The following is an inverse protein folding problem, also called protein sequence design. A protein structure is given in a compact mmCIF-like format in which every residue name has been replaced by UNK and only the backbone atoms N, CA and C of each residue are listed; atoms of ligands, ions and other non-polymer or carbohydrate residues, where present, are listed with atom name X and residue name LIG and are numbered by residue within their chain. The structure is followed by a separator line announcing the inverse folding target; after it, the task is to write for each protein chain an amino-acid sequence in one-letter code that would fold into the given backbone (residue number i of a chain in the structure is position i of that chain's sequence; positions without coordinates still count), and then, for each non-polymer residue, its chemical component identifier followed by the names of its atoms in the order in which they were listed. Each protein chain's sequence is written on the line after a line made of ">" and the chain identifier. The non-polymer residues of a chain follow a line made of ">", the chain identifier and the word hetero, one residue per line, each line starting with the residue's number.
data_IF_608867992925
#
_entry.id   IF_608867992925
#
_cell.length_a   1.000
_cell.length_b   1.000
_cell.length_c   1.000
_cell.angle_alpha   90.00
_cell.angle_beta   90.00
_cell.angle_gamma   90.00
#
_symmetry.space_group_name_H-M   'P 1'
#
loop_
_entity.id
_entity.type
_entity.pdbx_description
1 polymer ?
#
# COMPACT_ATOMS: atom_id res chain seq x y z
N UNK A 1 -15.02 -14.34 -4.84
CA UNK A 1 -15.26 -12.68 -4.55
C UNK A 1 -13.88 -12.26 -3.75
N UNK A 2 -12.92 -11.44 -4.01
CA UNK A 2 -11.59 -11.10 -3.09
C UNK A 2 -11.96 -10.51 -1.61
N UNK A 3 -11.71 -11.05 -0.81
CA UNK A 3 -11.97 -11.13 1.15
C UNK A 3 -10.95 -9.93 1.24
N UNK A 4 -11.07 -8.80 1.98
CA UNK A 4 -10.59 -7.74 2.65
C UNK A 4 -9.20 -8.52 3.27
N UNK A 5 -8.10 -7.48 2.69
CA UNK A 5 -6.67 -7.66 3.49
C UNK A 5 -5.87 -6.88 3.75
N UNK A 6 -5.24 -6.72 4.99
CA UNK A 6 -3.96 -5.72 5.37
C UNK A 6 -2.51 -6.26 4.28
N UNK A 7 -2.23 -4.86 3.73
CA UNK A 7 -0.84 -5.07 3.68
C UNK A 7 0.26 -4.21 4.69
N UNK A 8 1.31 -4.57 4.42
CA UNK A 8 1.88 -3.67 5.32
C UNK A 8 3.78 -4.00 4.89
N UNK A 9 4.01 -2.48 4.01
CA UNK A 9 5.29 -2.67 3.69
C UNK A 9 6.33 -1.87 4.37
N UNK A 10 7.54 -2.58 4.44
CA UNK A 10 8.62 -1.18 4.57
C UNK A 10 9.39 -1.00 3.75
N UNK A 11 9.66 0.06 3.27
CA UNK A 11 10.01 0.57 1.79
C UNK A 11 11.29 1.97 2.27
N UNK A 12 12.42 1.99 1.73
CA UNK A 12 12.95 3.03 1.44
C UNK A 12 12.37 3.95 0.76
N UNK A 13 12.05 5.38 1.57
CA UNK A 13 11.06 6.34 0.76
C UNK A 13 11.84 6.55 -0.57
N UNK A 14 12.76 6.49 -0.49
CA UNK A 14 13.97 7.57 -2.07
C UNK A 14 13.73 6.45 -2.91
N UNK A 15 13.23 5.49 -2.81
CA UNK A 15 13.66 3.74 -3.69
C UNK A 15 12.30 4.13 -4.46
N UNK A 16 11.09 4.44 -3.85
CA UNK A 16 10.34 4.76 -4.73
C UNK A 16 9.77 6.07 -4.98
N UNK A 17 9.68 5.61 -6.95
CA UNK A 17 10.02 6.60 -7.91
C UNK A 17 8.50 7.38 -7.86
N UNK A 18 8.54 8.76 -8.70
CA UNK A 18 7.82 9.85 -9.00
C UNK A 18 7.50 11.08 -7.67
N UNK A 19 6.57 11.24 -7.54
CA UNK A 19 6.56 13.08 -6.99
C UNK A 19 6.24 12.26 -5.43
N UNK A 20 7.33 12.69 -4.31
CA UNK A 20 7.12 12.41 -2.92
C UNK A 20 5.49 12.45 -2.18
N UNK A 21 4.83 12.97 -3.38
CA UNK A 21 3.01 13.13 -2.39
C UNK A 21 2.39 12.61 -3.14
N UNK A 22 2.84 11.96 -3.72
CA UNK A 22 2.43 9.90 -4.73
C UNK A 22 3.17 9.13 -4.23
N UNK A 23 4.06 8.66 -3.63
CA UNK A 23 4.78 7.44 -3.05
C UNK A 23 3.87 6.92 -2.62
N UNK A 24 2.93 7.23 -1.61
CA UNK A 24 2.56 5.96 -1.21
C UNK A 24 1.69 5.34 -2.18
N UNK A 25 0.69 5.90 -3.44
CA UNK A 25 0.48 5.17 -4.34
C UNK A 25 0.64 4.59 -5.25
N UNK A 26 2.12 5.22 -5.22
CA UNK A 26 3.00 4.22 -6.65
C UNK A 26 3.31 3.13 -6.03
N UNK A 27 3.80 3.01 -4.62
CA UNK A 27 4.10 1.63 -3.82
C UNK A 27 2.72 0.80 -4.28
N UNK A 28 1.68 1.16 -3.69
CA UNK A 28 0.60 0.51 -4.03
C UNK A 28 0.11 0.09 -5.28
N UNK A 29 0.57 0.84 -6.06
CA UNK A 29 0.47 0.45 -7.77
C UNK A 29 1.75 -0.71 -8.03
N UNK A 30 2.69 -0.28 -7.60
CA UNK A 30 3.77 -1.58 -8.08
C UNK A 30 3.65 -2.89 -7.13
N UNK A 31 3.03 -2.67 -5.96
CA UNK A 31 2.80 -4.48 -5.64
C UNK A 31 1.45 -4.76 -5.79
N UNK A 32 0.47 -4.02 -6.19
CA UNK A 32 -0.70 -4.47 -6.43
C UNK A 32 -0.68 -5.23 -7.75
N UNK A 33 0.13 -4.71 -9.20
CA UNK A 33 0.97 -5.16 -10.03
C UNK A 33 1.61 -6.05 -10.35
N UNK A 34 2.96 -6.19 -9.22
CA UNK A 34 3.92 -7.37 -9.50
C UNK A 34 3.80 -8.30 -9.15
N UNK A 35 2.99 -8.22 -7.70
CA UNK A 35 2.56 -8.95 -6.41
C UNK A 35 1.16 -9.92 -6.47
N UNK A 36 0.06 -8.75 -6.85
CA UNK A 36 -1.09 -9.54 -6.75
C UNK A 36 -1.94 -9.17 -8.59
N UNK A 37 -1.01 -9.12 -9.44
CA UNK A 37 -1.35 -8.66 -11.07
C UNK A 37 -2.93 -8.41 -11.44
N UNK A 38 -3.09 -7.44 -10.20
CA UNK A 38 -3.97 -6.37 -10.46
C UNK A 38 -3.81 -4.99 -10.26
N UNK A 39 -4.43 -3.64 -10.78
CA UNK A 39 -4.05 -2.38 -10.73
C UNK A 39 -4.93 -1.89 -9.23
N UNK A 40 -4.00 -1.08 -8.81
CA UNK A 40 -4.38 -0.45 -7.33
C UNK A 40 -5.63 0.16 -7.54
N UNK A 41 -7.02 -0.14 -6.84
CA UNK A 41 -7.83 0.93 -6.77
C UNK A 41 -8.35 2.04 -5.73
N UNK A 42 -7.67 3.27 -6.11
CA UNK A 42 -7.44 4.27 -4.99
C UNK A 42 -8.58 5.30 -4.81
N UNK A 43 -9.64 4.72 -5.61
CA UNK A 43 -11.11 5.68 -5.58
C UNK A 43 -12.21 4.82 -5.27
N UNK A 44 -13.03 5.06 -4.82
CA UNK A 44 -14.16 4.24 -4.32
C UNK A 44 -14.95 3.85 -5.87
N UNK A 45 -14.79 2.72 -5.35
CA UNK A 45 -15.52 1.91 -6.54
C UNK A 45 -17.08 0.91 -5.71
N UNK A 46 -18.19 0.57 -6.46
CA UNK A 46 -19.03 -0.10 -5.97
C UNK A 46 -18.24 -1.53 -6.13
N UNK A 47 -17.48 -2.03 -6.73
CA UNK A 47 -17.17 -3.09 -6.67
C UNK A 47 -15.75 -3.27 -4.67
N UNK A 48 -15.52 -2.02 -4.49
CA UNK A 48 -14.56 -1.86 -3.73
C UNK A 48 -13.33 -1.15 -4.30
N UNK A 49 -12.33 -0.65 -3.06
CA UNK A 49 -11.37 -0.09 -3.11
C UNK A 49 -10.03 -0.37 -2.51
N UNK A 50 -9.18 -0.05 -2.72
CA UNK A 50 -7.80 -0.27 -1.65
C UNK A 50 -7.48 1.02 -1.10
N UNK A 51 -7.53 0.95 0.22
CA UNK A 51 -7.77 1.94 1.34
C UNK A 51 -6.01 2.63 1.64
N UNK A 52 -5.00 3.64 1.04
CA UNK A 52 -4.08 3.56 1.79
C UNK A 52 -3.75 4.53 3.25
N UNK A 53 -2.83 3.84 4.50
CA UNK A 53 -2.90 5.08 5.63
C UNK A 53 -1.67 5.79 5.10
N UNK A 54 -1.57 7.05 5.63
CA UNK A 54 -0.29 7.77 5.13
C UNK A 54 -0.26 7.85 6.33
N UNK A 55 1.01 8.11 7.15
CA UNK A 55 1.13 8.79 8.45
C UNK A 55 1.91 9.92 8.24
N UNK A 56 1.63 10.81 9.05
CA UNK A 56 2.60 12.03 9.44
C UNK A 56 4.31 11.81 9.10
N UNK A 57 4.84 12.53 8.19
CA UNK A 57 6.09 12.73 7.55
C UNK A 57 6.48 11.20 7.21
N UNK A 58 5.89 10.18 6.27
CA UNK A 58 5.39 9.54 5.62
C UNK A 58 6.44 9.58 4.39
N UNK A 59 7.37 11.16 3.98
CA UNK A 59 8.41 10.99 2.76
C UNK A 59 9.29 12.14 3.38
N UNK A 60 10.44 11.44 2.59
CA UNK A 60 11.48 12.55 3.18
C UNK A 60 12.59 12.07 1.80
N UNK A 61 13.34 13.48 1.23
CA UNK A 61 14.26 14.04 0.67
C UNK A 61 15.88 12.79 1.42
N UNK A 62 15.76 12.23 2.23
CA UNK A 62 16.15 11.31 2.62
C UNK A 62 16.04 10.09 2.77
N UNK A 63 17.29 8.74 2.41
CA UNK A 63 16.84 7.32 2.29
C UNK A 63 16.62 6.82 3.80
N UNK A 64 15.14 7.26 3.93
CA UNK A 64 14.87 6.75 5.29
C UNK A 64 13.82 6.05 5.03
N UNK A 65 13.79 4.44 6.06
CA UNK A 65 12.63 3.47 6.10
C UNK A 65 11.40 3.54 6.56
N UNK A 66 10.16 4.06 6.19
CA UNK A 66 8.75 3.68 6.41
C UNK A 66 8.14 2.83 6.24
N UNK A 67 6.68 2.58 7.08
CA UNK A 67 6.43 1.66 6.89
C UNK A 67 4.54 2.38 5.90
N UNK A 68 4.11 1.24 5.04
CA UNK A 68 2.69 1.80 4.46
C UNK A 68 1.93 0.93 4.55
N UNK A 69 0.53 1.21 4.86
CA UNK A 69 -0.40 0.38 5.19
C UNK A 69 -1.38 0.41 4.38
N UNK A 70 -1.90 -0.84 3.55
CA UNK A 70 -3.05 -0.61 2.51
C UNK A 70 -3.72 -1.49 3.31
N UNK A 71 -5.01 -1.22 3.22
CA UNK A 71 -6.12 -2.31 3.37
C UNK A 71 -6.75 -2.34 1.97
N UNK A 72 -6.67 -3.64 0.92
CA UNK A 72 -6.98 -3.84 0.06
C UNK A 72 -8.28 -5.00 0.34
N UNK A 73 -9.31 -4.47 -1.43
CA UNK A 73 -10.73 -5.00 -1.74
C UNK A 73 -11.91 -4.70 -0.26
N UNK A 74 -11.43 -3.63 0.30
CA UNK A 74 -12.27 -2.82 1.48
C UNK A 74 -14.14 -2.56 -0.01
N UNK A 75 -14.44 -2.77 0.80
CA UNK A 75 -16.18 -1.74 0.77
C UNK A 75 -16.81 -0.95 1.52
N UNK A 76 -16.30 -1.38 2.68
CA UNK A 76 -16.76 -0.29 3.36
C UNK A 76 -15.85 -0.07 4.47
N UNK A 77 -16.03 0.76 5.65
CA UNK A 77 -15.17 1.34 6.54
C UNK A 77 -14.79 -0.29 7.65
N UNK A 78 -13.73 -0.61 7.52
CA UNK A 78 -13.58 -1.62 8.78
C UNK A 78 -13.66 -0.92 10.71
N UNK A 79 -14.32 -1.53 11.01
CA UNK A 79 -14.17 -1.48 12.41
C UNK A 79 -13.10 -2.24 13.00
N UNK A 80 -12.67 -1.90 13.93
CA UNK A 80 -11.35 -2.33 14.96
C UNK A 80 -11.76 -3.96 14.65
N UNK A 81 -12.59 -4.52 15.24
CA UNK A 81 -13.32 -6.23 15.36
C UNK A 81 -12.86 -6.42 13.68
N UNK A 82 -13.33 -6.33 12.78
CA UNK A 82 -13.23 -6.53 11.39
C UNK A 82 -11.76 -6.60 10.99
N UNK A 83 -11.28 -5.32 11.15
CA UNK A 83 -9.08 -5.09 10.60
C UNK A 83 -8.55 -6.62 11.84
N UNK A 84 -9.14 -6.54 12.69
CA UNK A 84 -8.33 -7.72 13.75
C UNK A 84 -8.79 -9.21 12.99
N UNK A 85 -9.24 -9.16 12.54
CA UNK A 85 -9.79 -10.76 11.58
C UNK A 85 -8.82 -10.67 10.11
N UNK A 86 -9.21 -9.62 9.43
CA UNK A 86 -8.78 -9.49 8.25
C UNK A 86 -7.20 -10.52 8.15
N UNK A 87 -7.01 -10.90 7.36
CA UNK A 87 -5.48 -11.34 6.65
C UNK A 87 -4.41 -10.67 7.02
N UNK A 88 -3.66 -10.52 7.37
CA UNK A 88 -2.37 -9.43 7.63
C UNK A 88 -1.08 -10.12 6.96
N UNK A 89 -0.38 -9.14 5.91
CA UNK A 89 0.84 -9.43 5.09
C UNK A 89 1.75 -8.65 5.14
N UNK A 90 2.97 -9.04 5.61
CA UNK A 90 4.15 -7.56 5.81
C UNK A 90 5.53 -8.11 4.94
N UNK A 91 6.15 -6.80 4.26
CA UNK A 91 6.84 -7.11 3.06
C UNK A 91 7.58 -6.25 3.17
N UNK A 92 8.87 -6.46 2.91
CA UNK A 92 10.45 -5.74 3.30
C UNK A 92 10.46 -5.65 1.61
N UNK A 93 10.65 -4.34 1.08
CA UNK A 93 10.27 -4.31 0.06
C UNK A 93 12.09 -3.24 -0.23
N UNK A 94 12.63 -3.82 -1.56
CA UNK A 94 13.80 -2.86 -1.54
C UNK A 94 14.37 -2.84 -3.29
N UNK A 95 14.48 -1.65 -3.59
CA UNK A 95 14.59 -1.47 -5.05
C UNK A 95 16.00 -1.80 -5.56
N UNK A 96 15.93 -2.23 -6.53
CA UNK A 96 17.15 -2.72 -7.55
C UNK A 96 17.10 -2.25 -8.92
N UNK A 97 17.73 -0.87 -9.45
CA UNK A 97 17.42 -0.17 -10.80
C UNK A 97 15.80 0.05 -10.53
N UNK A 98 15.19 -0.40 -11.59
CA UNK A 98 13.57 -0.31 -11.65
C UNK A 98 12.75 -1.65 -10.90
N UNK A 99 13.43 -2.41 -10.40
CA UNK A 99 12.58 -4.15 -10.23
C UNK A 99 12.37 -3.60 -8.83
N UNK A 100 11.31 -4.19 -8.25
CA UNK A 100 11.30 -4.10 -6.68
C UNK A 100 11.65 -5.72 -5.94
#
# INVERSE_FOLDING_TARGET
>A
MESPMRVIISACVTDIGGNPQRRHSTLGSAFCEEVLNREFRASLQPTGYDHVHIPADFDSTKPVKRWFIFDLDVRAELGADEVAQIPHQVYLASRQGDNW
#
